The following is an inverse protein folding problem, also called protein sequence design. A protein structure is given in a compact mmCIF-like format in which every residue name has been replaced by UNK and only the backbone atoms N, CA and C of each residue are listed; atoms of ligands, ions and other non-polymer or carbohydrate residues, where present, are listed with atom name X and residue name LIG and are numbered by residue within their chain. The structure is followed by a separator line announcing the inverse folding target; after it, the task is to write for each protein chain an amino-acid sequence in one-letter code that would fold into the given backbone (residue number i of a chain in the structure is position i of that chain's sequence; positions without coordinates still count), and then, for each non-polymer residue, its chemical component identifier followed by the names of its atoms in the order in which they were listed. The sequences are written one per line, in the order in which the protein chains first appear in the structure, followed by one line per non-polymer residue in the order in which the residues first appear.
data_IF_909282018819
#
_entry.id   IF_909282018819
#
_cell.length_a   1.000
_cell.length_b   1.000
_cell.length_c   1.000
_cell.angle_alpha   90.00
_cell.angle_beta   90.00
_cell.angle_gamma   90.00
#
_symmetry.space_group_name_H-M   'P 1'
#
loop_
_entity.id
_entity.type
_entity.pdbx_description
1 polymer ?
#
# COMPACT_ATOMS: atom_id res chain seq x y z
N UNK A 1 14.07 -14.81 -18.39
CA UNK A 1 13.11 -13.68 -18.25
C UNK A 1 13.18 -13.13 -16.91
N UNK A 2 13.74 -11.96 -15.98
CA UNK A 2 13.81 -11.86 -15.08
C UNK A 2 12.16 -11.35 -14.52
N UNK A 3 12.14 -11.99 -13.53
CA UNK A 3 10.67 -11.38 -13.16
C UNK A 3 10.07 -9.81 -12.55
N UNK A 4 9.51 -9.15 -12.85
CA UNK A 4 9.50 -7.71 -12.10
C UNK A 4 9.00 -8.02 -10.68
N UNK A 5 10.04 -7.18 -9.77
CA UNK A 5 9.96 -7.46 -8.24
C UNK A 5 8.80 -6.61 -7.90
N UNK A 6 8.61 -6.61 -7.00
CA UNK A 6 7.02 -6.00 -6.02
C UNK A 6 7.68 -4.27 -6.33
N UNK A 7 8.81 -3.82 -6.02
CA UNK A 7 8.94 -2.37 -6.44
C UNK A 7 9.03 -1.88 -7.62
N UNK A 8 9.27 -2.99 -8.81
CA UNK A 8 9.20 -2.61 -10.42
C UNK A 8 7.93 -2.50 -10.78
N UNK A 9 6.58 -3.42 -9.92
CA UNK A 9 5.61 -3.50 -10.06
C UNK A 9 4.76 -2.24 -9.82
N UNK A 10 5.27 -1.79 -7.97
CA UNK A 10 4.70 -0.30 -7.99
C UNK A 10 5.44 0.76 -8.36
N UNK A 11 5.96 0.41 -9.54
CA UNK A 11 6.44 2.25 -10.41
C UNK A 11 7.73 2.92 -9.11
N UNK A 12 8.31 2.19 -8.11
CA UNK A 12 9.21 3.12 -7.59
C UNK A 12 10.43 3.91 -8.23
N UNK A 13 10.82 3.30 -9.40
CA UNK A 13 11.87 4.04 -10.09
C UNK A 13 11.67 5.67 -9.71
N UNK A 14 10.82 6.20 -9.65
CA UNK A 14 10.93 7.61 -9.91
C UNK A 14 10.66 8.26 -8.78
N UNK A 15 10.15 7.43 -7.34
CA UNK A 15 9.93 7.96 -6.47
C UNK A 15 11.45 8.25 -5.28
N UNK A 16 11.62 9.45 -5.01
CA UNK A 16 12.88 9.96 -4.07
C UNK A 16 12.27 9.79 -2.21
N UNK A 17 11.03 9.39 -2.36
CA UNK A 17 10.90 8.98 -0.45
C UNK A 17 9.48 8.11 -0.65
N UNK A 18 9.79 7.35 0.76
CA UNK A 18 8.57 6.16 0.89
C UNK A 18 8.39 6.20 2.22
N UNK A 19 7.60 5.89 2.53
CA UNK A 19 7.22 5.05 4.05
C UNK A 19 5.95 4.09 4.01
N UNK A 20 6.53 2.86 4.96
CA UNK A 20 6.01 1.97 5.00
C UNK A 20 5.35 2.10 6.24
N UNK A 21 4.09 1.80 6.42
CA UNK A 21 3.16 1.27 7.39
C UNK A 21 2.63 -0.36 7.73
N UNK A 22 2.77 -0.62 8.85
CA UNK A 22 2.50 -1.63 9.43
C UNK A 22 3.56 -3.18 8.77
N UNK A 23 4.53 -2.79 8.27
CA UNK A 23 5.72 -3.26 7.29
C UNK A 23 5.68 -4.78 8.04
N UNK A 24 5.67 -5.05 9.39
CA UNK A 24 5.54 -6.40 10.65
C UNK A 24 4.54 -7.19 9.60
N UNK A 25 3.15 -6.66 9.22
CA UNK A 25 2.26 -7.49 8.82
C UNK A 25 2.83 -8.49 7.23
N UNK A 26 3.93 -7.96 6.51
CA UNK A 26 4.56 -8.58 5.80
C UNK A 26 6.12 -8.53 5.91
N UNK A 27 7.07 -8.62 6.19
CA UNK A 27 8.42 -8.41 6.93
C UNK A 27 9.17 -8.83 5.20
N UNK A 28 8.62 -9.72 4.15
CA UNK A 28 9.17 -10.22 3.80
C UNK A 28 9.05 -9.16 1.96
N UNK A 29 7.85 -8.40 2.05
CA UNK A 29 7.82 -7.30 1.14
C UNK A 29 7.97 -6.57 1.71
N UNK A 30 8.08 -5.74 2.68
CA UNK A 30 9.14 -5.02 3.54
C UNK A 30 10.24 -4.45 3.59
N UNK A 31 10.30 -5.88 3.39
CA UNK A 31 12.71 -5.78 3.31
C UNK A 31 12.69 -5.67 1.27
N UNK A 32 11.99 -6.00 0.63
CA UNK A 32 12.09 -6.09 -0.64
C UNK A 32 12.35 -4.32 -1.43
N UNK A 33 11.72 -3.20 -0.13
CA UNK A 33 11.63 -2.04 -0.87
C UNK A 33 12.94 -1.39 -0.81
N UNK A 34 13.47 -0.61 -1.69
CA UNK A 34 14.74 0.51 -1.74
C UNK A 34 14.78 1.09 -0.09
N UNK A 35 15.85 0.43 0.61
CA UNK A 35 16.24 1.17 1.93
C UNK A 35 16.46 2.75 1.63
N UNK A 36 17.23 3.28 0.25
CA UNK A 36 17.82 4.51 0.43
C UNK A 36 16.61 5.61 0.34
N UNK A 37 15.21 5.02 0.40
CA UNK A 37 14.19 6.18 -0.30
C UNK A 37 13.51 5.64 1.22
N UNK A 38 13.32 4.68 1.53
CA UNK A 38 12.16 4.33 2.82
C UNK A 38 12.91 5.60 3.81
N UNK A 39 11.66 6.24 4.36
CA UNK A 39 11.96 7.23 5.36
C UNK A 39 11.25 7.15 6.72
N UNK A 40 11.78 7.72 7.74
CA UNK A 40 10.86 8.13 9.28
C UNK A 40 10.36 9.53 8.92
N UNK A 41 9.65 9.69 9.05
CA UNK A 41 8.57 11.12 9.52
C UNK A 41 7.33 11.06 9.15
N UNK A 42 6.83 12.26 9.55
CA UNK A 42 5.64 12.74 9.08
C UNK A 42 5.09 13.39 7.62
N UNK A 43 5.90 13.33 6.81
CA UNK A 43 6.04 13.53 5.18
C UNK A 43 6.08 14.59 4.51
N UNK A 44 5.50 14.98 3.52
CA UNK A 44 4.65 14.60 2.29
C UNK A 44 5.89 13.45 1.67
N UNK A 45 5.32 12.27 1.39
CA UNK A 45 5.92 10.57 0.81
C UNK A 45 5.62 10.98 -0.42
N UNK A 46 5.95 10.42 -1.64
CA UNK A 46 5.71 10.23 -2.82
C UNK A 46 5.17 9.02 -3.09
N UNK A 47 5.91 7.95 -2.37
CA UNK A 47 4.72 6.82 -2.06
C UNK A 47 4.71 6.14 -0.62
N UNK A 48 3.40 5.65 -0.37
CA UNK A 48 3.31 5.10 1.07
C UNK A 48 2.93 3.61 0.44
N UNK A 49 3.59 2.65 1.36
CA UNK A 49 3.09 1.44 1.18
C UNK A 49 3.01 0.63 2.75
N UNK A 50 1.10 0.69 2.60
CA UNK A 50 0.33 0.24 4.12
C UNK A 50 -0.10 -1.28 3.91
N UNK A 51 0.41 -1.83 5.45
CA UNK A 51 -0.57 -3.02 4.82
C UNK A 51 -1.77 -3.10 6.20
N UNK A 52 -2.64 -4.08 5.59
CA UNK A 52 -3.71 -4.00 6.47
C UNK A 52 -4.33 -5.58 5.86
N UNK A 53 -4.50 -5.97 7.61
CA UNK A 53 -4.86 -7.40 7.77
C UNK A 53 -6.50 -7.77 7.66
N UNK A 54 -6.88 -6.63 7.83
CA UNK A 54 -8.15 -6.66 8.52
C UNK A 54 -8.91 -5.07 8.78
N UNK A 55 -9.82 -4.99 8.54
CA UNK A 55 -10.77 -3.44 8.18
C UNK A 55 -10.60 -2.43 9.43
N UNK A 56 -10.21 -2.94 10.61
CA UNK A 56 -9.77 -2.54 11.58
C UNK A 56 -8.31 -1.96 11.90
N UNK A 57 -7.14 -2.63 10.94
CA UNK A 57 -6.14 -1.99 10.32
C UNK A 57 -6.02 -0.85 9.39
N UNK A 58 -7.12 -1.43 8.57
CA UNK A 58 -7.49 -0.07 7.15
C UNK A 58 -7.74 1.03 7.78
N UNK A 59 -9.07 1.46 8.92
CA UNK A 59 -9.23 2.27 9.55
C UNK A 59 -8.34 2.76 10.08
N UNK A 60 -7.36 2.07 10.99
CA UNK A 60 -5.94 2.74 11.94
C UNK A 60 -5.45 3.51 10.64
N UNK A 61 -4.82 3.21 9.81
CA UNK A 61 -3.70 3.32 9.18
C UNK A 61 -3.99 3.92 7.69
N UNK A 62 -5.21 4.29 7.23
CA UNK A 62 -5.43 4.89 6.17
C UNK A 62 -5.65 6.58 6.16
N UNK A 63 -5.89 7.24 7.23
CA UNK A 63 -6.07 8.35 7.34
C UNK A 63 -4.55 9.06 7.91
N UNK A 64 -3.57 8.08 8.30
CA UNK A 64 -2.94 8.76 8.86
C UNK A 64 -1.78 8.31 7.27
N UNK A 65 -1.72 7.70 6.56
CA UNK A 65 -1.09 7.20 4.83
C UNK A 65 -1.79 8.29 4.50
N UNK A 66 -3.35 8.42 4.02
CA UNK A 66 -3.40 9.81 2.96
C UNK A 66 -3.11 11.29 3.74
N UNK A 67 -2.33 11.44 4.94
CA UNK A 67 -2.73 12.67 5.61
C UNK A 67 -1.07 13.24 4.95
N UNK A 68 -0.19 11.65 5.07
CA UNK A 68 1.07 12.14 5.11
C UNK A 68 1.80 11.73 3.50
N UNK A 69 1.04 11.39 2.21
CA UNK A 69 0.76 11.29 1.49
C UNK A 69 1.14 12.95 0.16
N UNK A 70 2.15 12.93 -0.52
CA UNK A 70 2.34 13.96 -0.92
C UNK A 70 1.36 14.08 -2.19
N UNK A 71 0.77 15.32 -2.98
CA UNK A 71 -0.24 15.53 -3.90
C UNK A 71 -0.57 14.80 -5.41
N UNK A 72 1.18 14.35 -5.91
CA UNK A 72 1.03 13.84 -6.61
C UNK A 72 0.96 11.96 -6.37
N UNK A 73 1.59 11.55 -5.11
CA UNK A 73 1.67 10.78 -4.50
C UNK A 73 1.19 9.28 -4.67
N UNK A 74 1.88 8.05 -4.56
CA UNK A 74 0.63 7.02 -4.77
C UNK A 74 0.82 6.13 -3.52
N UNK A 75 -0.64 5.96 -3.16
CA UNK A 75 -0.50 4.88 -1.66
C UNK A 75 -1.22 3.63 -2.65
N UNK A 76 0.16 2.52 -1.58
CA UNK A 76 -0.24 0.74 -1.38
C UNK A 76 -0.70 0.38 -0.62
N UNK A 77 -2.07 -0.30 -0.59
CA UNK A 77 -2.31 -1.10 0.40
C UNK A 77 -2.48 -2.48 -0.02
N UNK A 78 -1.44 -3.19 0.73
CA UNK A 78 -1.58 -4.18 0.66
C UNK A 78 -2.32 -5.12 1.50
N UNK A 79 -2.78 -6.18 1.39
CA UNK A 79 -4.09 -7.15 1.74
C UNK A 79 -3.48 -8.26 1.38
N UNK A 80 -4.57 -9.12 2.66
CA UNK A 80 -4.84 -10.46 2.22
C UNK A 80 -5.43 -11.08 0.81
N UNK A 81 -5.11 -11.84 0.21
CA UNK A 81 -6.44 -12.29 -0.69
C UNK A 81 -7.60 -13.10 -0.29
N UNK A 82 -8.77 -12.98 -0.42
CA UNK A 82 -9.32 -14.00 0.32
C UNK A 82 -9.33 -15.33 0.10
N UNK A 83 -8.59 -15.69 -0.66
CA UNK A 83 -7.81 -17.60 -0.87
C UNK A 83 -6.70 -17.40 0.05
N UNK A 84 -6.54 -16.65 0.97
CA UNK A 84 -4.92 -16.78 1.62
C UNK A 84 -5.93 -17.53 2.81
N UNK A 85 -4.76 -18.28 3.72
CA UNK A 85 -4.82 -19.50 4.39
C UNK A 85 -5.45 -18.39 6.10
N UNK A 86 -4.92 -17.51 6.24
CA UNK A 86 -5.26 -16.75 6.87
C UNK A 86 -6.48 -15.32 6.62
N UNK A 87 -7.35 -15.75 7.56
CA UNK A 87 -8.81 -14.87 7.36
C UNK A 87 -8.34 -13.52 7.37
N UNK A 88 -9.01 -13.03 6.80
CA UNK A 88 -9.42 -11.10 6.49
C UNK A 88 -10.43 -11.10 5.88
N UNK A 89 -11.46 -9.96 6.55
CA UNK A 89 -12.70 -9.11 6.50
C UNK A 89 -12.37 -8.31 5.24
N UNK A 90 -11.32 -7.83 4.52
CA UNK A 90 -11.13 -7.05 3.40
C UNK A 90 -11.08 -7.47 2.43
N UNK A 91 -11.26 -6.78 1.35
CA UNK A 91 -11.01 -7.53 -0.01
C UNK A 91 -10.92 -5.98 -0.85
N UNK A 92 -10.59 -5.82 -2.11
CA UNK A 92 -10.84 -4.57 -3.25
C UNK A 92 -11.68 -3.97 -3.04
N UNK A 93 -12.89 -4.60 -3.21
CA UNK A 93 -14.13 -3.61 -3.12
C UNK A 93 -14.57 -2.97 -1.91
N UNK A 94 -13.88 -3.32 -0.64
CA UNK A 94 -14.06 -3.15 0.57
C UNK A 94 -13.04 -1.85 1.15
N UNK A 95 -11.73 -2.10 0.38
CA UNK A 95 -11.20 -1.21 0.71
C UNK A 95 -10.83 -0.08 -0.26
N UNK A 96 -11.84 -0.12 -1.44
CA UNK A 96 -12.19 0.91 -2.09
C UNK A 96 -13.12 1.44 -2.03
N UNK A 97 -14.08 1.17 -1.38
CA UNK A 97 -15.29 1.48 -0.38
C UNK A 97 -15.22 2.74 0.27
N UNK A 98 -14.31 2.04 1.36
CA UNK A 98 -13.60 2.92 2.90
C UNK A 98 -13.08 4.34 1.92
N UNK A 99 -11.93 3.51 1.31
CA UNK A 99 -11.00 4.39 0.39
C UNK A 99 -11.64 5.74 -0.21
N UNK A 100 -12.57 5.54 -1.14
CA UNK A 100 -13.75 6.67 -1.59
C UNK A 100 -13.93 7.43 -0.70
N UNK A 101 -14.51 6.78 0.31
CA UNK A 101 -15.40 7.80 1.50
C UNK A 101 -14.17 8.61 2.42
N UNK A 102 -13.07 8.45 2.40
CA UNK A 102 -11.82 9.15 2.77
C UNK A 102 -11.05 10.12 1.95
N UNK A 103 -11.57 10.13 0.34
CA UNK A 103 -11.08 11.21 -0.92
C UNK A 103 -10.15 10.45 -1.66
N UNK A 104 -9.43 8.87 -1.57
CA UNK A 104 -8.95 8.62 -1.95
C UNK A 104 -9.81 7.69 -3.09
N UNK A 105 -9.47 7.08 -4.51
CA UNK A 105 -9.27 6.43 -4.90
C UNK A 105 -8.74 5.38 -5.71
N UNK A 106 -8.83 3.96 -5.74
CA UNK A 106 -8.47 2.63 -6.59
C UNK A 106 -8.25 3.16 -8.06
N UNK A 107 -6.78 3.02 -8.33
CA UNK A 107 -6.28 2.67 -9.50
C UNK A 107 -5.90 1.84 -10.55
N UNK A 108 -5.28 1.01 -9.69
CA UNK A 108 -4.48 -0.13 -10.15
C UNK A 108 -4.56 -1.20 -8.90
N UNK A 109 -4.19 -2.41 -9.23
CA UNK A 109 -4.06 -3.78 -8.60
C UNK A 109 -2.94 -4.44 -9.29
N UNK A 110 -2.13 -5.12 -8.88
CA UNK A 110 -0.94 -6.09 -8.55
C UNK A 110 -1.03 -7.64 -7.48
N UNK A 111 -0.92 -8.27 -8.03
CA UNK A 111 -0.60 -9.18 -7.63
C UNK A 111 1.19 -9.14 -6.57
N UNK A 112 1.34 -8.71 -5.30
CA UNK A 112 2.45 -8.79 -4.63
C UNK A 112 3.19 -10.36 -4.67
N UNK A 113 2.55 -11.45 -4.24
CA UNK A 113 2.65 -13.15 -3.59
C UNK A 113 1.65 -13.80 -4.21
N UNK A 114 1.84 -14.95 -3.85
CA UNK A 114 0.59 -16.17 -3.27
C UNK A 114 -0.36 -15.83 -2.88
N UNK A 115 -0.33 -14.90 -1.49
CA UNK A 115 -1.04 -14.47 -0.23
C UNK A 115 -1.70 -12.98 -0.43
N UNK A 116 -0.75 -12.12 -1.21
CA UNK A 116 -1.04 -10.84 -0.71
C UNK A 116 -1.17 -10.11 -2.15
N UNK A 117 -2.09 -9.10 -2.75
CA UNK A 117 -2.69 -8.23 -3.38
C UNK A 117 -2.04 -6.84 -3.28
N UNK A 118 -1.86 -6.07 -3.98
CA UNK A 118 -1.38 -4.34 -3.64
C UNK A 118 -2.72 -3.82 -4.17
N UNK A 119 -3.40 -2.90 -3.50
CA UNK A 119 -4.19 -2.07 -4.18
C UNK A 119 -3.57 -0.41 -4.82
N UNK A 120 -3.40 0.21 -5.85
CA UNK A 120 -2.74 1.32 -5.90
C UNK A 120 -4.36 2.49 -5.43
N UNK A 121 -3.91 3.20 -5.00
CA UNK A 121 -4.89 4.33 -4.71
C UNK A 121 -4.38 6.01 -5.13
N UNK A 122 -4.87 6.77 -5.07
CA UNK A 122 -4.19 8.39 -5.73
C UNK A 122 -5.53 8.98 -4.77
N UNK A 123 -5.38 10.43 -4.44
CA UNK A 123 -6.01 11.36 -4.51
C UNK A 123 -7.83 11.72 -5.44
N UNK A 124 -8.73 11.72 -4.83
CA UNK A 124 -9.83 12.36 -5.62
C UNK A 124 -9.62 13.92 -5.67
N UNK A 125 -8.98 14.71 -6.16
CA UNK A 125 -9.10 16.17 -6.54
C UNK A 125 -10.12 16.81 -6.19
#
# INVERSE_FOLDING_TARGET
MSEKTVADKMFLRTAKSMLILNGQANPGVAAQMPAQIVKEGDGPFDVILMFALNRKELEQYLPIAKERLGEKGSLWIAYLKQTASKATDIHRDSINAYAKENGITAVAMISIDGDWSGLRLKRIE
#
